data_IF_557378547697
#
_entry.id   IF_557378547697
#
_cell.length_a   1.000
_cell.length_b   1.000
_cell.length_c   1.000
_cell.angle_alpha   90.00
_cell.angle_beta   90.00
_cell.angle_gamma   90.00
#
_symmetry.space_group_name_H-M   'P 1'
#
loop_
_entity.id
_entity.type
_entity.pdbx_description
1 polymer ?
#
# COMPACT_ATOMS: atom_id res chain seq x y z
N UNK A 1 -2.97 15.11 -5.92
CA UNK A 1 -2.67 15.04 -4.97
C UNK A 1 -3.88 14.24 -4.24
N UNK A 2 -3.51 13.37 -2.90
CA UNK A 2 -4.30 12.31 -2.82
C UNK A 2 -4.44 12.80 -1.58
N UNK A 3 -5.93 12.77 -1.35
CA UNK A 3 -6.44 13.37 0.30
C UNK A 3 -6.79 12.51 1.03
N UNK A 4 -7.11 11.19 0.37
CA UNK A 4 -7.91 10.02 1.80
C UNK A 4 -6.96 8.70 1.00
N UNK A 5 -6.39 7.96 2.24
CA UNK A 5 -5.92 6.67 2.05
C UNK A 5 -7.28 6.12 3.19
N UNK A 6 -7.67 5.14 2.24
CA UNK A 6 -8.48 3.94 2.94
C UNK A 6 -8.23 2.36 2.99
N UNK A 7 -8.49 1.89 3.50
CA UNK A 7 -7.91 0.43 3.80
C UNK A 7 -9.56 -0.13 4.08
N UNK A 8 -9.25 -1.33 2.85
CA UNK A 8 -10.22 -2.19 2.52
C UNK A 8 -10.40 -3.06 3.94
N UNK A 9 -11.40 -4.02 4.15
CA UNK A 9 -11.61 -4.74 5.01
C UNK A 9 -10.20 -5.85 5.19
N UNK A 10 -9.87 -6.46 4.09
CA UNK A 10 -8.87 -7.14 3.61
C UNK A 10 -7.67 -6.79 4.37
N UNK A 11 -6.94 -5.26 3.83
CA UNK A 11 -5.68 -4.63 4.27
C UNK A 11 -6.07 -4.19 5.68
N UNK A 12 -6.59 -4.36 6.32
CA UNK A 12 -6.63 -3.87 7.26
C UNK A 12 -6.41 -4.92 8.49
N UNK A 13 -6.89 -6.50 7.77
CA UNK A 13 -6.87 -7.25 8.60
C UNK A 13 -4.86 -8.02 8.25
N UNK A 14 -4.63 -7.93 7.36
CA UNK A 14 -3.08 -7.82 7.07
C UNK A 14 -2.46 -7.10 7.75
N UNK A 15 -2.57 -5.91 8.07
CA UNK A 15 -1.75 -4.71 8.88
C UNK A 15 -2.18 -5.24 10.03
N UNK A 16 -3.02 -5.38 10.77
CA UNK A 16 -3.35 -5.59 12.51
C UNK A 16 -2.23 -7.37 12.74
N UNK A 17 -1.76 -7.84 11.64
CA UNK A 17 -1.19 -9.12 12.11
C UNK A 17 0.70 -8.88 12.06
N UNK A 18 0.80 -7.46 11.77
CA UNK A 18 1.88 -6.83 11.57
C UNK A 18 2.26 -6.56 12.11
N UNK A 19 3.74 -6.42 12.75
CA UNK A 19 4.66 -5.66 14.35
C UNK A 19 4.28 -4.17 14.41
N UNK A 20 4.48 -3.33 15.10
CA UNK A 20 4.12 -2.37 15.11
C UNK A 20 5.07 -1.16 14.52
N UNK A 21 6.05 -1.43 14.75
CA UNK A 21 7.43 -0.96 13.89
C UNK A 21 6.87 -1.00 12.58
N UNK A 22 6.51 -2.29 12.23
CA UNK A 22 6.26 -2.57 10.28
C UNK A 22 4.91 -1.77 9.59
N UNK A 23 4.18 -1.58 10.82
CA UNK A 23 2.93 -1.17 10.59
C UNK A 23 3.18 0.62 10.80
N UNK A 24 3.77 0.92 11.34
CA UNK A 24 4.29 2.23 11.57
C UNK A 24 5.15 3.12 9.98
N UNK A 25 6.38 1.69 9.46
CA UNK A 25 6.81 2.23 8.49
C UNK A 25 5.93 1.98 6.84
N UNK A 26 4.63 0.97 7.26
CA UNK A 26 3.59 1.39 6.14
C UNK A 26 3.12 2.67 6.07
N UNK A 27 2.32 3.06 7.23
CA UNK A 27 1.86 4.28 7.60
C UNK A 27 2.69 5.13 6.85
N UNK A 28 3.95 5.69 7.24
CA UNK A 28 4.73 6.45 6.96
C UNK A 28 4.82 6.58 5.43
N UNK A 29 5.56 5.06 4.61
CA UNK A 29 5.01 5.16 2.98
C UNK A 29 4.20 5.78 2.86
N UNK A 30 2.93 5.52 3.13
CA UNK A 30 1.99 6.01 2.18
C UNK A 30 1.18 7.58 2.53
N UNK A 31 1.81 7.89 3.63
CA UNK A 31 0.96 9.29 3.88
C UNK A 31 2.96 9.78 2.94
N UNK A 32 3.56 9.46 2.88
CA UNK A 32 4.68 10.30 2.05
C UNK A 32 4.31 10.17 0.55
N UNK A 33 4.04 8.93 0.25
CA UNK A 33 3.10 8.66 -0.93
C UNK A 33 2.06 9.28 -1.61
N UNK A 34 1.43 9.71 -0.69
CA UNK A 34 0.34 10.30 -0.54
C UNK A 34 0.27 11.88 -1.06
N UNK A 35 1.47 12.48 -0.20
CA UNK A 35 1.27 13.77 0.33
C UNK A 35 2.19 14.35 -1.08
N UNK A 36 3.29 13.47 -1.77
CA UNK A 36 4.72 13.91 -2.42
C UNK A 36 4.56 13.32 -3.83
N UNK A 37 4.08 11.78 -4.06
CA UNK A 37 4.13 10.84 -5.06
C UNK A 37 5.52 10.09 -4.86
N UNK A 38 6.42 9.79 -3.86
CA UNK A 38 7.87 9.79 -3.52
C UNK A 38 7.64 8.31 -2.97
N UNK A 39 7.62 7.28 -3.41
CA UNK A 39 7.76 5.67 -3.19
C UNK A 39 8.53 4.33 -4.09
N UNK A 40 8.78 3.80 -3.60
CA UNK A 40 8.78 2.64 -4.42
C UNK A 40 7.74 2.14 -5.22
N UNK A 41 7.06 2.36 -6.36
CA UNK A 41 5.56 2.03 -6.90
C UNK A 41 5.61 1.87 -8.22
N UNK A 42 5.30 0.57 -8.51
CA UNK A 42 4.88 0.16 -9.68
C UNK A 42 3.75 -0.57 -10.30
N UNK A 43 3.29 -0.73 -11.38
CA UNK A 43 1.75 -0.83 -12.26
C UNK A 43 1.95 -2.66 -12.19
N UNK A 44 0.98 -3.02 -11.75
CA UNK A 44 0.75 -4.93 -11.77
C UNK A 44 0.36 -4.66 -13.24
N UNK A 45 1.32 -5.62 -13.87
CA UNK A 45 0.94 -5.80 -15.02
C UNK A 45 -0.24 -7.30 -15.42
N UNK A 46 -0.64 -7.74 -14.57
CA UNK A 46 -1.69 -8.80 -14.38
C UNK A 46 -2.88 -8.18 -13.86
N UNK A 47 -2.99 -7.35 -13.06
CA UNK A 47 -4.11 -6.69 -12.26
C UNK A 47 -4.01 -5.33 -12.65
N UNK A 48 -5.24 -5.17 -13.89
CA UNK A 48 -5.35 -3.61 -14.70
C UNK A 48 -5.72 -2.78 -13.51
N UNK A 49 -5.28 -1.43 -13.60
CA UNK A 49 -5.79 -0.25 -12.66
C UNK A 49 -4.76 -0.38 -10.98
N UNK A 50 -3.90 -1.61 -10.61
CA UNK A 50 -3.41 -1.99 -9.23
C UNK A 50 -2.02 -2.17 -9.38
N UNK A 51 -1.36 -0.70 -7.93
CA UNK A 51 -0.16 -0.63 -7.73
C UNK A 51 0.25 -1.39 -6.79
N UNK A 52 1.89 -1.64 -6.65
CA UNK A 52 2.39 -1.77 -5.33
C UNK A 52 3.41 -1.01 -4.79
N UNK A 53 3.47 -0.78 -3.68
CA UNK A 53 4.39 0.16 -3.13
C UNK A 53 5.41 -1.11 -2.16
N UNK A 54 6.44 -1.01 -2.08
CA UNK A 54 7.18 -1.90 -1.82
C UNK A 54 8.38 -0.81 -0.26
N UNK A 55 8.09 -1.79 0.84
CA UNK A 55 8.16 -0.86 2.12
C UNK A 55 9.05 -1.95 2.57
N UNK A 56 10.45 -1.52 1.79
CA UNK A 56 11.58 -3.05 3.05
C UNK A 56 11.14 -4.05 1.98
N UNK A 57 10.86 -5.86 2.49
CA UNK A 57 10.53 -6.86 2.21
C UNK A 57 9.02 -6.86 2.38
N UNK A 58 8.00 -5.63 2.46
CA UNK A 58 6.59 -5.52 2.06
C UNK A 58 6.17 -4.98 1.04
N UNK A 59 5.12 -5.85 0.83
CA UNK A 59 4.36 -5.05 -0.45
C UNK A 59 2.68 -4.33 -0.50
N UNK A 60 3.01 -3.14 -0.23
CA UNK A 60 1.41 -2.76 -0.12
C UNK A 60 0.68 -2.80 -1.49
N UNK A 61 -0.66 -3.38 -1.69
CA UNK A 61 -1.22 -3.49 -2.98
C UNK A 61 -2.04 -2.44 -3.37
N UNK A 62 -2.52 -1.16 -3.84
CA UNK A 62 -3.67 -0.45 -3.81
C UNK A 62 -4.02 -0.49 -5.19
N UNK A 63 -4.80 0.50 -5.05
CA UNK A 63 -5.27 1.84 -6.81
C UNK A 63 -5.97 2.95 -6.26
N UNK A 64 -5.87 3.63 -7.22
CA UNK A 64 -6.06 5.04 -6.92
C UNK A 64 -7.05 5.45 -7.98
N UNK A 65 -8.51 5.35 -7.11
CA UNK A 65 -10.01 6.26 -7.46
C UNK A 65 -9.94 7.60 -7.49
N UNK A 66 -10.47 7.93 -8.56
CA UNK A 66 -10.95 9.76 -8.52
C UNK A 66 -12.08 10.36 -7.65
N UNK A 67 -11.99 11.14 -7.40
CA UNK A 67 -10.81 11.96 -7.58
C UNK A 67 -9.61 12.32 -6.97
N UNK A 68 -9.14 11.36 -5.34
CA UNK A 68 -8.30 11.68 -4.74
C UNK A 68 -7.71 10.76 -3.99
N UNK A 69 -8.52 9.45 -4.30
CA UNK A 69 -8.62 8.43 -3.12
C UNK A 69 -7.61 7.58 -3.15
N UNK A 70 -6.65 6.92 -2.32
CA UNK A 70 -6.09 5.90 -2.70
C UNK A 70 -6.72 4.76 -1.43
N UNK A 71 -6.99 3.29 -2.17
CA UNK A 71 -7.48 2.35 -1.60
C UNK A 71 -6.89 1.12 -1.45
N UNK A 72 -6.38 1.21 -0.32
CA UNK A 72 -5.35 -0.19 0.22
C UNK A 72 -6.36 -1.54 -0.21
N UNK A 73 -5.59 -2.42 -0.59
CA UNK A 73 -6.37 -3.43 -0.97
C UNK A 73 -5.72 -4.39 -0.03
N UNK A 74 -4.22 -4.47 0.28
CA UNK A 74 -3.64 -5.48 0.82
C UNK A 74 -2.71 -5.56 0.77
N UNK A 75 -1.64 -6.36 1.74
CA UNK A 75 -0.12 -6.34 1.87
C UNK A 75 0.17 -7.30 2.39
N UNK A 76 1.35 -7.75 1.52
CA UNK A 76 2.26 -9.25 2.10
C UNK A 76 3.59 -9.37 2.23
N UNK A 77 3.78 -10.37 2.63
CA UNK A 77 5.81 -9.84 2.63
C UNK A 77 6.17 -10.48 1.52
N UNK A 78 6.79 -9.88 0.84
CA UNK A 78 7.61 -10.13 -0.63
C UNK A 78 8.25 -11.21 -0.29
N UNK A 79 9.38 -11.73 0.37
CA UNK A 79 10.38 -12.69 0.70
C UNK A 79 9.37 -14.36 0.95
N UNK A 80 7.57 -14.21 1.53
CA UNK A 80 6.99 -15.35 1.67
C UNK A 80 6.66 -15.63 0.04
N UNK A 81 6.38 -15.24 -0.38
CA UNK A 81 6.22 -15.02 -1.69
C UNK A 81 6.77 -15.98 -3.08
N UNK A 82 7.81 -16.54 -2.65
CA UNK A 82 8.85 -16.86 -3.53
C UNK A 82 9.53 -18.09 -2.79
#
# INVERSE_FOLDING_TARGET
MISRVVFRPAAVRDLARLDRVVQAGIDAALVRFAATGHGDVKFLKDRPGELRLRVGKWRVFFCLEPPDFLRVLGIDNRGEAY
#
